data_IF_335711939137
#
_entry.id   IF_335711939137
#
_cell.length_a   1.000
_cell.length_b   1.000
_cell.length_c   1.000
_cell.angle_alpha   90.00
_cell.angle_beta   90.00
_cell.angle_gamma   90.00
#
_symmetry.space_group_name_H-M   'P 1'
#
loop_
_entity.id
_entity.type
_entity.pdbx_description
1 polymer ?
#
# COMPACT_ATOMS: atom_id res chain seq x y z
N UNK A 1 -4.25 -50.57 35.80
CA UNK A 1 -3.16 -50.42 35.04
C UNK A 1 -3.95 -49.31 34.40
N UNK A 2 -4.25 -47.62 34.92
CA UNK A 2 -5.32 -46.68 34.57
C UNK A 2 -4.01 -46.44 33.03
N UNK A 3 -4.93 -46.57 31.83
CA UNK A 3 -4.50 -45.58 30.94
C UNK A 3 -5.26 -44.18 30.86
N UNK A 4 -4.80 -43.26 31.53
CA UNK A 4 -5.38 -41.46 31.18
C UNK A 4 -4.99 -41.58 29.66
N UNK A 5 -6.52 -40.90 29.48
CA UNK A 5 -6.57 -40.45 28.17
C UNK A 5 -5.76 -39.33 27.54
N UNK A 6 -4.89 -39.46 26.60
CA UNK A 6 -3.99 -38.17 25.95
C UNK A 6 -4.75 -37.18 25.80
N UNK A 7 -4.79 -36.19 26.61
CA UNK A 7 -5.56 -35.27 26.21
C UNK A 7 -5.30 -34.13 25.16
N UNK A 8 -5.05 -34.40 24.03
CA UNK A 8 -4.75 -33.71 22.78
C UNK A 8 -5.22 -32.03 22.77
N UNK A 9 -4.85 -31.51 23.72
CA UNK A 9 -5.48 -29.86 23.58
C UNK A 9 -5.45 -29.22 22.26
N UNK A 10 -6.41 -29.71 21.18
CA UNK A 10 -6.90 -28.71 20.44
C UNK A 10 -6.27 -27.21 20.48
N UNK A 11 -5.34 -26.66 19.85
CA UNK A 11 -4.25 -25.97 19.89
C UNK A 11 -5.67 -24.55 19.25
N UNK A 12 -6.04 -24.39 20.01
CA UNK A 12 -7.15 -23.41 19.03
C UNK A 12 -6.81 -22.57 17.79
N UNK A 13 -7.07 -22.59 16.74
CA UNK A 13 -6.72 -21.92 15.13
C UNK A 13 -6.86 -20.55 15.65
N UNK A 14 -7.51 -19.69 16.09
CA UNK A 14 -7.26 -18.42 16.33
C UNK A 14 -6.37 -17.73 17.49
N UNK A 15 -5.66 -18.73 18.66
CA UNK A 15 -5.01 -18.30 19.24
C UNK A 15 -3.86 -18.72 18.36
N UNK A 16 -3.71 -19.40 17.41
CA UNK A 16 -2.30 -19.88 16.68
C UNK A 16 -1.99 -18.63 15.88
N UNK A 17 -3.39 -18.49 15.17
CA UNK A 17 -3.64 -17.67 14.13
C UNK A 17 -2.89 -16.19 14.98
N UNK A 18 -2.88 -15.10 15.92
CA UNK A 18 -2.48 -14.37 16.43
C UNK A 18 -1.57 -14.45 16.81
N UNK A 19 -1.07 -15.72 17.31
CA UNK A 19 0.21 -15.87 17.68
C UNK A 19 1.41 -15.73 16.58
N UNK A 20 1.11 -16.33 15.26
CA UNK A 20 1.49 -16.23 13.91
C UNK A 20 1.90 -14.60 13.58
N UNK A 21 0.65 -14.01 13.73
CA UNK A 21 0.47 -12.66 12.90
C UNK A 21 1.04 -11.65 14.04
N UNK A 22 1.09 -11.90 15.24
CA UNK A 22 1.83 -11.34 16.77
C UNK A 22 3.50 -11.11 16.00
N UNK A 23 3.87 -12.83 15.80
CA UNK A 23 4.60 -13.02 15.88
C UNK A 23 5.78 -12.13 14.54
N UNK A 24 5.21 -12.15 13.58
CA UNK A 24 5.57 -11.71 12.03
C UNK A 24 5.90 -10.48 12.05
N UNK A 25 4.94 -9.37 12.84
CA UNK A 25 4.81 -8.24 13.43
C UNK A 25 6.14 -7.74 13.99
N UNK A 26 6.23 -8.53 14.95
CA UNK A 26 7.50 -7.99 16.08
C UNK A 26 8.89 -8.47 15.16
N UNK A 27 8.67 -9.91 14.64
CA UNK A 27 9.94 -10.17 14.05
C UNK A 27 10.34 -8.99 12.31
N UNK A 28 9.34 -8.31 12.32
CA UNK A 28 9.36 -7.31 11.25
C UNK A 28 9.77 -6.34 11.49
N UNK A 29 9.59 -5.73 12.79
CA UNK A 29 10.16 -4.83 13.59
C UNK A 29 11.62 -4.79 14.16
N UNK A 30 11.84 -6.17 14.54
CA UNK A 30 13.13 -6.12 14.87
C UNK A 30 14.32 -6.27 13.32
N UNK A 31 13.95 -6.71 12.21
CA UNK A 31 14.17 -6.83 11.21
C UNK A 31 14.07 -5.49 10.53
N UNK A 32 13.75 -4.83 10.73
CA UNK A 32 14.03 -3.06 10.47
C UNK A 32 15.02 -2.44 11.06
N UNK A 33 15.15 -3.11 12.16
CA UNK A 33 16.69 -2.54 12.71
C UNK A 33 18.12 -3.03 12.54
N UNK A 34 17.49 -4.27 12.79
CA UNK A 34 18.54 -4.71 11.41
C UNK A 34 19.34 -4.07 9.89
N UNK A 35 18.23 -4.33 9.03
CA UNK A 35 18.43 -4.01 8.05
C UNK A 35 18.85 -2.92 7.41
N UNK A 36 18.84 -1.35 8.35
CA UNK A 36 18.70 -0.31 8.07
C UNK A 36 20.00 0.53 7.36
N UNK A 37 21.25 -0.05 7.61
CA UNK A 37 22.55 -0.07 7.03
C UNK A 37 22.78 -1.11 5.33
N UNK A 38 22.69 -2.69 5.69
CA UNK A 38 22.39 -3.11 4.16
C UNK A 38 21.46 -4.68 4.78
N UNK A 39 20.85 -5.20 3.16
CA UNK A 39 20.42 -6.33 3.17
C UNK A 39 21.06 -7.33 3.59
N UNK A 40 20.04 -8.32 4.31
CA UNK A 40 20.98 -9.40 4.73
C UNK A 40 21.05 -10.33 3.44
N UNK A 41 21.35 -11.50 3.23
CA UNK A 41 21.94 -12.25 2.38
C UNK A 41 22.60 -13.56 2.75
N UNK A 42 21.80 -14.82 2.18
CA UNK A 42 21.98 -15.88 2.92
C UNK A 42 21.59 -17.12 1.76
N UNK A 43 23.05 -17.70 1.70
CA UNK A 43 23.06 -19.14 0.36
C UNK A 43 22.65 -18.48 -1.01
N UNK A 44 22.99 -17.76 -1.04
CA UNK A 44 21.89 -16.93 -2.72
C UNK A 44 20.69 -16.99 -2.82
N UNK A 45 19.72 -17.59 -1.94
CA UNK A 45 18.16 -18.10 -2.16
C UNK A 45 17.69 -17.18 -1.42
N UNK A 46 18.43 -16.29 -0.06
CA UNK A 46 17.80 -15.64 0.69
C UNK A 46 18.15 -14.25 0.39
N UNK A 47 17.20 -13.18 0.77
CA UNK A 47 17.45 -12.33 0.40
C UNK A 47 16.13 -11.45 1.53
N UNK A 48 16.83 -10.86 2.04
CA UNK A 48 15.91 -9.99 3.17
C UNK A 48 16.14 -8.47 2.90
N UNK A 49 15.09 -7.59 2.61
CA UNK A 49 15.40 -6.02 2.66
C UNK A 49 14.38 -5.17 2.96
N UNK A 50 14.26 -4.14 2.99
CA UNK A 50 13.43 -3.14 4.11
C UNK A 50 11.83 -3.28 3.44
N UNK A 51 11.94 -3.66 1.73
CA UNK A 51 10.79 -4.06 1.41
C UNK A 51 9.57 -5.21 2.28
N UNK A 52 11.18 -6.30 2.41
CA UNK A 52 10.29 -7.81 3.04
C UNK A 52 9.54 -7.32 4.33
N UNK A 53 10.39 -6.60 5.06
CA UNK A 53 10.17 -6.54 6.65
C UNK A 53 8.94 -5.24 6.36
N UNK A 54 8.78 -4.26 5.53
CA UNK A 54 7.27 -3.47 5.29
C UNK A 54 6.23 -4.56 5.36
N UNK A 55 6.20 -5.17 4.62
CA UNK A 55 5.47 -6.14 3.78
C UNK A 55 4.87 -6.94 4.44
N UNK A 56 5.75 -7.67 5.45
CA UNK A 56 5.69 -9.16 6.79
C UNK A 56 4.69 -7.82 7.64
N UNK A 57 5.28 -6.75 8.09
CA UNK A 57 4.81 -5.61 8.70
C UNK A 57 2.99 -5.82 8.42
N UNK A 58 2.85 -4.80 7.75
CA UNK A 58 1.85 -4.98 7.15
C UNK A 58 0.75 -6.04 6.89
N UNK A 59 1.40 -7.20 6.42
CA UNK A 59 0.52 -8.53 6.11
C UNK A 59 0.24 -8.93 7.75
N UNK A 60 1.26 -9.22 8.62
CA UNK A 60 1.28 -9.73 9.64
C UNK A 60 -0.18 -8.65 10.52
N UNK A 61 -0.06 -7.13 10.32
CA UNK A 61 -1.08 -6.29 11.23
C UNK A 61 -2.59 -6.81 10.50
N UNK A 62 -2.93 -7.12 9.23
CA UNK A 62 -4.09 -7.06 8.80
C UNK A 62 -4.26 -8.61 9.41
N UNK A 63 -3.57 -8.84 9.41
CA UNK A 63 -3.80 -10.32 9.69
C UNK A 63 -4.53 -11.02 11.36
N UNK A 64 -4.76 -9.64 12.56
CA UNK A 64 -4.75 -9.44 12.95
C UNK A 64 -6.58 -9.11 12.95
N UNK A 65 -6.99 -8.85 12.03
CA UNK A 65 -8.63 -8.59 11.95
C UNK A 65 -9.28 -9.27 11.39
N UNK A 66 -8.64 -10.53 10.42
CA UNK A 66 -9.56 -10.99 9.35
C UNK A 66 -9.78 -12.50 10.34
N UNK A 67 -10.70 -12.95 9.94
CA UNK A 67 -11.59 -14.20 10.43
C UNK A 67 -10.19 -15.52 10.54
N UNK A 68 -9.88 -16.12 11.31
CA UNK A 68 -9.01 -16.98 11.77
C UNK A 68 -9.27 -18.68 10.82
N UNK A 69 -9.00 -18.56 8.99
CA UNK A 69 -8.55 -19.37 8.45
C UNK A 69 -7.31 -19.79 8.22
N UNK A 70 -7.32 -21.49 8.03
CA UNK A 70 -6.00 -21.73 7.61
C UNK A 70 -5.14 -21.51 6.16
N UNK A 71 -6.19 -20.92 5.60
CA UNK A 71 -5.76 -20.87 4.09
C UNK A 71 -4.71 -19.24 3.98
N UNK A 72 -5.47 -18.17 5.18
CA UNK A 72 -5.09 -17.10 5.66
C UNK A 72 -3.46 -17.28 6.19
N UNK A 73 -3.16 -18.19 7.26
CA UNK A 73 -1.66 -18.33 7.42
C UNK A 73 -0.88 -18.89 6.29
N UNK A 74 -1.55 -19.62 5.27
CA UNK A 74 -0.65 -20.40 3.95
C UNK A 74 -0.45 -18.93 3.24
N UNK A 75 -1.54 -17.75 3.01
CA UNK A 75 -1.19 -16.32 2.15
C UNK A 75 0.36 -15.96 2.82
N UNK A 76 -0.07 -15.90 3.94
CA UNK A 76 0.86 -15.33 5.19
C UNK A 76 2.47 -15.77 4.48
N UNK A 77 2.04 -17.19 4.97
CA UNK A 77 3.61 -18.34 4.95
C UNK A 77 4.10 -18.01 3.25
N UNK A 78 3.14 -18.15 2.10
CA UNK A 78 3.57 -17.71 0.50
C UNK A 78 4.24 -16.42 0.12
N UNK A 79 3.83 -15.39 0.47
CA UNK A 79 4.10 -14.25 0.52
C UNK A 79 5.18 -13.71 1.21
N UNK A 80 5.46 -14.16 2.68
CA UNK A 80 6.77 -14.38 3.23
C UNK A 80 8.11 -15.37 2.09
N UNK A 81 7.38 -16.26 2.01
CA UNK A 81 8.60 -16.86 0.79
C UNK A 81 9.19 -16.22 -0.39
N UNK A 82 7.67 -15.65 -1.19
CA UNK A 82 8.05 -14.58 -2.03
C UNK A 82 8.61 -13.12 -1.91
N UNK A 83 8.76 -12.67 -0.50
CA UNK A 83 9.46 -11.85 -0.14
C UNK A 83 10.63 -12.04 0.36
N UNK A 84 11.34 -13.07 1.16
CA UNK A 84 12.89 -13.04 1.47
C UNK A 84 13.00 -14.15 0.41
N UNK A 85 12.50 -14.46 -0.97
CA UNK A 85 13.24 -14.96 -1.95
C UNK A 85 13.95 -14.39 -2.85
N UNK A 86 15.68 -14.12 -3.20
CA UNK A 86 16.52 -13.91 -3.68
C UNK A 86 16.25 -13.87 -5.23
N UNK A 87 15.95 -15.46 -5.77
CA UNK A 87 15.26 -15.56 -7.01
C UNK A 87 13.88 -15.26 -7.28
N UNK A 88 13.57 -15.36 -9.02
CA UNK A 88 12.31 -14.46 -9.66
C UNK A 88 11.43 -16.01 -9.30
N UNK A 89 12.26 -17.21 -9.41
CA UNK A 89 11.40 -18.73 -9.50
C UNK A 89 10.83 -18.41 -7.79
N UNK A 90 11.46 -18.34 -6.71
CA UNK A 90 10.54 -18.02 -5.45
C UNK A 90 9.66 -17.06 -5.63
N UNK A 91 10.02 -16.41 -5.64
CA UNK A 91 8.84 -14.68 -5.97
C UNK A 91 7.90 -15.02 -6.68
N UNK A 92 8.07 -16.19 -7.84
CA UNK A 92 6.79 -16.02 -8.83
C UNK A 92 5.63 -17.43 -8.03
N UNK A 93 6.41 -18.96 -7.52
CA UNK A 93 5.88 -19.55 -6.59
C UNK A 93 5.40 -19.18 -5.55
N UNK A 94 5.78 -18.15 -4.53
CA UNK A 94 4.78 -17.57 -3.60
C UNK A 94 3.65 -16.54 -4.02
N UNK A 95 3.97 -16.00 -5.13
CA UNK A 95 2.85 -15.32 -5.63
C UNK A 95 1.33 -15.76 -6.29
N UNK A 96 2.25 -17.41 -6.52
CA UNK A 96 0.87 -18.10 -7.01
C UNK A 96 0.21 -18.93 -5.61
N UNK A 97 1.35 -19.15 -4.69
CA UNK A 97 0.78 -19.81 -3.81
C UNK A 97 -0.20 -18.54 -2.99
N UNK A 98 -0.27 -17.27 -2.94
CA UNK A 98 -1.26 -16.36 -2.03
C UNK A 98 -2.41 -16.34 -3.08
N UNK A 99 -2.39 -16.50 -4.27
CA UNK A 99 -3.29 -16.55 -5.57
C UNK A 99 -4.39 -17.83 -5.26
N UNK A 100 -3.99 -18.99 -5.17
CA UNK A 100 -3.97 -20.48 -5.43
C UNK A 100 -4.77 -20.25 -4.07
N UNK A 101 -4.77 -20.28 -2.94
CA UNK A 101 -4.72 -20.06 -1.43
C UNK A 101 -6.15 -18.96 -1.53
N UNK A 102 -6.09 -17.81 -2.46
CA UNK A 102 -7.30 -17.26 -2.37
C UNK A 102 -8.91 -17.43 -2.69
N UNK A 103 -9.72 -17.17 -2.40
CA UNK A 103 -11.24 -17.60 -2.89
C UNK A 103 -11.85 -16.87 -3.76
N UNK A 104 -11.57 -15.52 -4.31
CA UNK A 104 -11.82 -15.49 -4.93
C UNK A 104 -11.28 -15.71 -6.22
N UNK A 105 -11.84 -15.94 -6.87
CA UNK A 105 -10.93 -16.20 -8.69
C UNK A 105 -10.44 -15.31 -9.29
N UNK A 106 -10.80 -14.45 -9.36
CA UNK A 106 -10.05 -13.18 -10.03
C UNK A 106 -8.44 -12.87 -9.41
N UNK A 107 -8.27 -13.33 -8.00
CA UNK A 107 -7.23 -13.47 -7.28
C UNK A 107 -6.25 -14.66 -7.81
N UNK A 108 -6.77 -15.76 -8.03
CA UNK A 108 -6.32 -16.77 -8.66
C UNK A 108 -5.82 -16.50 -9.87
N UNK A 109 -6.13 -15.80 -11.17
CA UNK A 109 -5.86 -15.53 -12.31
C UNK A 109 -4.69 -14.29 -12.08
N UNK A 110 -4.56 -13.51 -10.96
CA UNK A 110 -3.91 -12.84 -10.78
C UNK A 110 -2.64 -12.98 -10.62
N UNK A 111 -2.57 -13.79 -9.38
CA UNK A 111 -1.26 -14.61 -9.51
C UNK A 111 -0.37 -15.44 -10.57
N UNK A 112 -1.39 -15.79 -11.20
CA UNK A 112 -1.12 -16.63 -12.03
C UNK A 112 -0.46 -15.78 -13.49
N UNK A 113 -1.16 -15.01 -13.59
CA UNK A 113 -0.37 -13.74 -14.61
C UNK A 113 0.93 -13.03 -13.98
N UNK A 114 0.66 -12.67 -12.42
CA UNK A 114 2.35 -12.25 -11.95
C UNK A 114 3.07 -13.25 -11.97
N UNK A 115 2.99 -14.47 -11.56
CA UNK A 115 3.89 -15.81 -11.69
C UNK A 115 4.42 -15.45 -12.68
N UNK A 116 3.52 -15.83 -14.05
CA UNK A 116 3.98 -16.11 -15.57
C UNK A 116 4.83 -14.58 -15.67
N UNK A 117 4.44 -13.49 -15.30
CA UNK A 117 5.16 -12.03 -15.57
C UNK A 117 6.82 -12.38 -15.14
N UNK A 118 6.81 -12.63 -13.48
CA UNK A 118 8.06 -13.17 -13.19
C UNK A 118 8.76 -13.72 -13.64
N UNK A 119 8.23 -15.39 -13.77
CA UNK A 119 8.78 -16.69 -14.86
C UNK A 119 9.40 -15.83 -16.24
N UNK A 120 8.63 -14.98 -16.99
CA UNK A 120 9.37 -14.32 -18.20
C UNK A 120 10.25 -13.59 -18.25
N UNK A 121 10.70 -12.39 -16.88
CA UNK A 121 11.54 -12.23 -16.20
C UNK A 121 12.68 -13.06 -16.46
N UNK A 122 12.80 -14.00 -15.51
CA UNK A 122 13.62 -15.10 -15.22
C UNK A 122 14.32 -16.22 -16.82
N UNK A 123 13.12 -16.32 -17.41
CA UNK A 123 13.50 -17.00 -19.10
C UNK A 123 13.92 -16.38 -19.78
N UNK A 124 14.14 -15.04 -19.72
CA UNK A 124 14.65 -14.28 -20.81
C UNK A 124 16.37 -13.13 -20.43
N UNK A 125 16.11 -13.70 -18.92
CA UNK A 125 17.38 -13.06 -18.06
C UNK A 125 18.09 -13.82 -18.15
N UNK A 126 19.79 -13.28 -18.22
CA UNK A 126 20.85 -14.39 -17.77
C UNK A 126 21.06 -15.00 -16.67
N UNK A 127 20.00 -14.56 -15.81
CA UNK A 127 20.26 -15.22 -14.42
C UNK A 127 18.57 -15.18 -14.13
N UNK A 128 18.37 -16.17 -13.13
CA UNK A 128 17.40 -15.64 -12.16
C UNK A 128 17.10 -15.10 -11.17
N UNK A 129 18.26 -15.28 -10.67
CA UNK A 129 18.82 -13.75 -9.21
C UNK A 129 18.34 -12.67 -9.70
N UNK A 130 17.13 -11.82 -8.59
CA UNK A 130 16.76 -10.93 -8.74
C UNK A 130 17.65 -9.35 -8.70
N UNK A 131 18.66 -9.47 -8.96
CA UNK A 131 19.68 -8.50 -9.22
C UNK A 131 20.35 -8.46 -10.44
N UNK A 132 20.30 -9.37 -10.98
CA UNK A 132 21.30 -9.87 -12.00
C UNK A 132 19.74 -10.01 -12.95
N UNK A 133 18.53 -9.51 -13.30
CA UNK A 133 17.87 -10.32 -13.85
C UNK A 133 17.09 -9.03 -14.98
N UNK A 134 17.80 -8.20 -14.74
CA UNK A 134 17.09 -6.71 -15.57
C UNK A 134 17.27 -7.12 -17.07
N UNK A 135 17.67 -7.76 -17.46
CA UNK A 135 17.91 -8.07 -18.91
C UNK A 135 17.00 -8.55 -19.88
N UNK A 136 15.90 -9.53 -18.76
CA UNK A 136 15.17 -9.90 -19.08
C UNK A 136 13.65 -9.28 -18.59
N UNK A 137 13.55 -7.80 -18.29
CA UNK A 137 12.16 -7.18 -18.06
C UNK A 137 12.33 -7.08 -19.66
N UNK A 138 10.44 -7.15 -19.56
CA UNK A 138 10.13 -6.63 -21.10
C UNK A 138 9.21 -6.34 -20.90
N UNK A 139 8.09 -5.23 -21.92
CA UNK A 139 6.93 -4.96 -21.71
C UNK A 139 5.53 -6.08 -21.39
N UNK A 140 5.82 -7.15 -22.19
CA UNK A 140 5.20 -8.56 -21.80
C UNK A 140 4.76 -8.89 -19.96
N UNK A 141 5.97 -9.02 -19.79
CA UNK A 141 6.04 -9.30 -18.60
C UNK A 141 5.46 -8.47 -17.48
N UNK A 142 5.76 -7.11 -17.91
CA UNK A 142 5.80 -5.50 -17.11
C UNK A 142 3.77 -5.74 -16.96
N UNK A 143 3.31 -5.99 -18.59
CA UNK A 143 1.76 -5.68 -18.23
C UNK A 143 1.16 -7.15 -17.56
N UNK A 144 1.77 -7.94 -18.01
CA UNK A 144 1.31 -9.56 -16.92
C UNK A 144 1.28 -8.71 -15.74
N UNK A 145 2.07 -8.76 -15.11
CA UNK A 145 2.41 -7.87 -13.42
C UNK A 145 1.04 -7.13 -13.25
N UNK A 146 1.11 -6.22 -13.89
CA UNK A 146 0.00 -4.56 -13.53
C UNK A 146 -1.13 -5.25 -13.77
N UNK A 147 -1.62 -6.24 -14.87
CA UNK A 147 -2.72 -6.58 -14.91
C UNK A 147 -3.15 -7.68 -13.55
N UNK A 148 -2.04 -8.42 -13.07
CA UNK A 148 -2.55 -8.89 -11.78
C UNK A 148 -2.69 -8.03 -10.87
N UNK A 149 -1.76 -6.76 -10.27
CA UNK A 149 -2.17 -6.13 -9.46
C UNK A 149 -3.78 -5.60 -9.46
N UNK A 150 -3.86 -5.03 -10.69
CA UNK A 150 -5.49 -4.06 -11.14
C UNK A 150 -6.77 -5.76 -10.85
N UNK A 151 -6.25 -6.86 -10.79
CA UNK A 151 -6.81 -7.75 -10.74
C UNK A 151 -6.94 -7.57 -8.70
N UNK A 152 -6.14 -7.97 -8.37
CA UNK A 152 -5.82 -8.06 -7.03
C UNK A 152 -6.10 -6.89 -5.76
N UNK A 153 -6.07 -5.89 -6.57
CA UNK A 153 -6.72 -4.62 -5.93
C UNK A 153 -8.10 -4.35 -6.42
N UNK A 154 -8.56 -4.94 -7.11
CA UNK A 154 -10.18 -5.51 -7.23
C UNK A 154 -10.83 -4.64 -8.21
N UNK A 155 -10.08 -4.30 -9.51
CA UNK A 155 -10.27 -2.99 -10.15
C UNK A 155 -11.54 -3.89 -11.42
N UNK A 156 -11.44 -5.21 -11.20
CA UNK A 156 -12.54 -5.98 -12.54
C UNK A 156 -13.88 -5.71 -11.62
N UNK A 157 -14.25 -5.20 -10.60
CA UNK A 157 -15.47 -4.66 -9.64
C UNK A 157 -16.18 -3.59 -9.95
N UNK A 158 -15.08 -2.25 -10.75
CA UNK A 158 -15.73 -1.01 -11.51
C UNK A 158 -17.13 -1.28 -12.09
N UNK A 159 -17.26 -2.10 -12.80
CA UNK A 159 -18.61 -2.06 -14.00
C UNK A 159 -19.40 -2.63 -13.16
N UNK A 160 -19.59 -3.44 -12.10
CA UNK A 160 -20.60 -4.91 -11.63
C UNK A 160 -21.64 -4.58 -10.62
N UNK A 161 -21.30 -3.63 -9.73
CA UNK A 161 -21.86 -3.90 -8.39
C UNK A 161 -22.58 -2.06 -7.77
N UNK A 162 -23.51 -2.09 -7.73
CA UNK A 162 -24.21 -1.05 -6.26
C UNK A 162 -23.11 -1.18 -5.28
N UNK A 163 -23.01 -2.87 -4.65
CA UNK A 163 -22.26 -2.89 -3.86
C UNK A 163 -21.36 -3.94 -3.95
N UNK A 164 -19.95 -2.85 -3.72
CA UNK A 164 -18.72 -3.91 -4.34
C UNK A 164 -18.38 -5.08 -3.52
N UNK A 165 -17.72 -6.70 -4.19
CA UNK A 165 -17.35 -7.48 -3.20
C UNK A 165 -16.37 -7.26 -2.22
N UNK A 166 -16.18 -7.58 -1.48
CA UNK A 166 -14.78 -7.15 -0.28
C UNK A 166 -13.63 -7.55 -1.00
N UNK A 167 -12.34 -6.71 -1.38
CA UNK A 167 -10.87 -7.01 -1.35
C UNK A 167 -10.34 -8.13 -0.73
N UNK A 168 -9.65 -9.08 -0.86
CA UNK A 168 -8.89 -9.56 0.08
C UNK A 168 -7.38 -8.41 0.21
N UNK A 169 -7.17 -8.21 1.42
CA UNK A 169 -6.47 -7.22 2.07
C UNK A 169 -4.53 -7.99 1.48
N UNK A 170 -4.73 -9.05 1.85
CA UNK A 170 -3.50 -9.82 1.15
C UNK A 170 -2.89 -9.51 0.16
N UNK A 171 -3.87 -10.30 -1.08
CA UNK A 171 -3.94 -10.15 -2.04
C UNK A 171 -3.67 -8.17 -2.71
N UNK A 172 -4.38 -7.57 -2.10
CA UNK A 172 -4.09 -6.65 -2.37
C UNK A 172 -2.87 -5.78 -2.13
N UNK A 173 -1.64 -6.25 -0.84
CA UNK A 173 -0.33 -5.90 -0.70
C UNK A 173 0.38 -6.67 -1.52
N UNK A 174 -0.04 -8.21 -1.76
CA UNK A 174 0.60 -9.06 -2.23
C UNK A 174 1.02 -8.17 -3.70
N UNK A 175 -0.16 -7.86 -4.55
CA UNK A 175 0.00 -7.24 -5.96
C UNK A 175 1.24 -5.52 -6.11
N UNK A 176 0.66 -4.65 -5.14
CA UNK A 176 1.08 -3.75 -4.84
C UNK A 176 2.73 -3.95 -4.77
N UNK A 177 3.25 -4.60 -3.64
CA UNK A 177 4.89 -4.83 -3.47
C UNK A 177 4.86 -5.35 -4.78
N UNK A 178 4.59 -6.97 -5.09
CA UNK A 178 5.22 -7.39 -6.51
C UNK A 178 5.16 -6.37 -7.70
N UNK A 179 4.31 -5.08 -7.68
CA UNK A 179 4.76 -4.33 -8.58
C UNK A 179 6.01 -3.83 -8.23
N UNK A 180 6.45 -3.34 -6.80
CA UNK A 180 7.47 -2.30 -6.17
C UNK A 180 8.67 -2.94 -6.60
N UNK A 181 8.15 -4.65 -6.32
CA UNK A 181 9.64 -5.37 -6.12
C UNK A 181 10.30 -5.09 -7.26
N UNK A 182 9.69 -4.89 -8.72
CA UNK A 182 10.54 -4.77 -10.11
C UNK A 182 11.20 -3.54 -10.05
N UNK A 183 11.63 -2.57 -9.15
CA UNK A 183 12.14 -1.84 -8.87
C UNK A 183 13.96 -2.41 -8.72
N UNK A 184 14.17 -3.79 -7.92
CA UNK A 184 14.70 -4.70 -7.69
C UNK A 184 15.24 -5.42 -8.89
N UNK A 185 14.58 -5.20 -10.15
CA UNK A 185 15.17 -5.91 -11.75
C UNK A 185 15.72 -5.15 -12.41
N UNK A 186 15.11 -3.99 -12.35
CA UNK A 186 15.92 -3.13 -13.73
C UNK A 186 15.42 -1.59 -13.56
N UNK A 187 15.61 -0.87 -14.18
CA UNK A 187 14.92 0.62 -14.69
C UNK A 187 13.67 0.33 -15.13
N UNK A 188 12.72 1.57 -14.97
CA UNK A 188 11.39 1.46 -15.96
C UNK A 188 11.63 2.39 -17.33
N UNK A 189 11.12 1.85 -18.74
CA UNK A 189 10.66 2.67 -19.30
C UNK A 189 9.85 3.56 -19.36
N UNK A 190 9.31 4.71 -20.07
CA UNK A 190 8.25 6.02 -20.07
C UNK A 190 7.30 5.29 -20.01
N UNK A 191 7.25 3.55 -21.25
CA UNK A 191 5.53 3.28 -21.44
C UNK A 191 4.95 2.54 -20.17
N UNK A 192 5.91 2.17 -19.44
CA UNK A 192 5.65 1.16 -18.55
C UNK A 192 4.81 2.36 -17.11
N UNK A 193 5.72 3.68 -16.89
CA UNK A 193 5.11 4.34 -15.97
C UNK A 193 4.26 5.18 -16.90
N UNK A 194 3.62 5.21 -17.93
CA UNK A 194 2.37 5.78 -18.72
C UNK A 194 0.89 4.96 -18.34
N UNK A 195 1.63 3.67 -18.36
CA UNK A 195 0.70 2.76 -17.99
C UNK A 195 0.17 2.32 -16.50
N UNK A 196 1.21 2.33 -16.10
CA UNK A 196 0.68 2.69 -14.39
C UNK A 196 -0.17 4.27 -13.97
N UNK A 197 0.07 5.35 -14.81
CA UNK A 197 -0.78 6.11 -14.32
C UNK A 197 -2.01 6.05 -14.98
N UNK A 198 -1.87 5.63 -16.24
CA UNK A 198 -3.62 5.70 -16.87
C UNK A 198 -4.41 4.72 -16.22
N UNK A 199 -3.55 3.23 -15.43
CA UNK A 199 -4.16 2.01 -14.83
C UNK A 199 -4.65 2.84 -13.39
N UNK A 200 -3.61 3.42 -12.58
CA UNK A 200 -3.96 3.70 -10.87
C UNK A 200 -4.71 5.23 -11.67
N UNK A 201 -4.81 6.20 -12.31
CA UNK A 201 -5.34 7.33 -12.32
C UNK A 201 -6.80 7.13 -12.68
N UNK A 202 -6.98 5.70 -13.63
CA UNK A 202 -8.49 5.41 -14.11
C UNK A 202 -9.32 4.86 -12.74
N UNK A 203 -8.40 3.70 -12.07
CA UNK A 203 -9.08 2.88 -11.06
C UNK A 203 -9.03 3.71 -9.66
N UNK A 204 -7.81 4.58 -9.17
CA UNK A 204 -8.53 5.71 -8.35
C UNK A 204 -9.56 6.84 -8.63
N UNK A 205 -9.99 7.50 -9.45
CA UNK A 205 -11.03 8.40 -9.82
C UNK A 205 -12.06 7.74 -10.02
N UNK A 206 -12.25 6.78 -10.07
CA UNK A 206 -13.57 5.98 -10.27
C UNK A 206 -14.13 5.41 -9.25
N UNK A 207 -13.02 4.64 -8.32
CA UNK A 207 -13.46 3.97 -7.20
C UNK A 207 -13.52 5.64 -6.31
N UNK A 208 -12.89 6.49 -6.19
CA UNK A 208 -13.20 7.62 -5.02
C UNK A 208 -14.38 8.31 -5.87
N UNK A 209 -15.15 8.47 -6.98
CA UNK A 209 -16.25 8.52 -7.20
C UNK A 209 -17.61 7.60 -6.99
N UNK A 210 -17.48 6.27 -6.87
CA UNK A 210 -18.43 5.70 -6.32
C UNK A 210 -18.18 5.30 -4.92
N UNK A 211 -17.35 5.85 -4.61
CA UNK A 211 -17.41 5.93 -2.81
C UNK A 211 -17.96 7.29 -2.47
N UNK A 212 -17.99 8.36 -3.29
CA UNK A 212 -18.66 9.58 -3.06
C UNK A 212 -20.22 9.26 -3.32
N UNK A 213 -20.46 8.45 -4.31
CA UNK A 213 -22.10 8.35 -4.51
C UNK A 213 -22.91 7.10 -3.69
N UNK A 214 -21.98 6.47 -2.89
CA UNK A 214 -22.74 5.16 -2.36
C UNK A 214 -23.48 5.42 -1.27
N UNK A 215 -23.98 5.12 -0.74
CA UNK A 215 -25.26 5.31 -0.10
C UNK A 215 -25.02 4.16 1.45
N UNK A 216 -24.40 2.97 0.84
CA UNK A 216 -24.10 1.90 1.69
C UNK A 216 -22.00 2.29 2.78
N UNK A 217 -22.70 2.21 3.86
CA UNK A 217 -21.11 2.62 4.46
C UNK A 217 -20.07 1.50 4.66
N UNK A 218 -20.25 0.40 3.81
CA UNK A 218 -18.96 -0.70 3.94
C UNK A 218 -19.16 -0.44 2.31
N UNK A 219 -20.27 -0.53 1.48
CA UNK A 219 -19.83 -0.31 0.30
C UNK A 219 -18.72 0.72 -0.32
N UNK A 220 -18.65 2.17 0.28
CA UNK A 220 -18.11 3.51 0.80
C UNK A 220 -16.56 3.06 1.32
N UNK A 221 -16.59 1.89 2.02
CA UNK A 221 -15.02 1.93 2.68
C UNK A 221 -14.27 1.08 1.83
N UNK A 222 -15.08 0.29 0.93
CA UNK A 222 -14.05 -0.66 0.37
C UNK A 222 -14.11 -0.16 -1.26
N UNK A 223 -14.68 0.80 -1.77
CA UNK A 223 -14.33 2.20 -2.51
C UNK A 223 -13.24 2.48 -2.54
N UNK A 224 -13.15 3.57 -1.22
CA UNK A 224 -12.23 4.12 -0.74
C UNK A 224 -10.88 3.45 -0.77
N UNK A 225 -10.81 2.26 -0.40
CA UNK A 225 -9.56 1.44 -0.03
C UNK A 225 -8.70 0.80 -1.83
N UNK A 226 -9.87 0.91 -2.59
CA UNK A 226 -9.91 0.36 -4.10
C UNK A 226 -9.09 1.74 -4.74
N UNK A 227 -9.48 3.39 -4.41
CA UNK A 227 -9.15 4.48 -4.82
C UNK A 227 -7.80 4.83 -4.07
N UNK A 228 -7.31 4.53 -2.66
CA UNK A 228 -6.49 4.43 -2.23
C UNK A 228 -5.06 3.60 -2.51
N UNK A 229 -5.70 2.28 -3.42
CA UNK A 229 -4.67 1.86 -3.84
C UNK A 229 -4.12 1.97 -5.42
N UNK A 230 -5.59 2.38 -5.42
CA UNK A 230 -5.25 3.27 -7.26
C UNK A 230 -3.94 4.22 -7.20
N UNK A 231 -4.18 5.15 -6.34
CA UNK A 231 -3.22 6.19 -5.71
C UNK A 231 -1.83 6.20 -5.50
N UNK A 232 -1.66 4.17 -4.61
CA UNK A 232 -0.58 3.86 -4.58
C UNK A 232 0.16 2.94 -6.17
N UNK A 233 -0.58 2.50 -6.72
CA UNK A 233 0.04 2.35 -8.34
C UNK A 233 -0.17 3.18 -9.06
N UNK A 234 -0.17 4.41 -8.90
CA UNK A 234 0.04 5.67 -9.43
C UNK A 234 1.66 6.40 -8.59
N UNK A 235 1.67 6.04 -6.95
CA UNK A 235 3.05 6.18 -6.73
C UNK A 235 3.99 5.18 -7.56
N UNK A 236 4.02 4.29 -7.28
CA UNK A 236 4.75 2.94 -7.82
C UNK A 236 5.22 3.69 -9.18
N UNK A 237 4.32 3.78 -10.43
CA UNK A 237 4.75 4.89 -11.51
C UNK A 237 5.13 5.89 -11.23
N UNK A 238 5.65 6.85 -10.55
CA UNK A 238 6.60 7.85 -10.07
C UNK A 238 7.95 6.95 -10.73
N UNK A 239 8.40 5.90 -10.18
CA UNK A 239 9.46 5.14 -10.67
C UNK A 239 10.52 5.64 -9.42
N UNK A 240 10.32 6.20 -8.47
CA UNK A 240 11.56 7.09 -7.75
C UNK A 240 10.98 7.28 -6.47
N UNK A 241 12.34 7.23 -5.61
CA UNK A 241 12.37 7.43 -4.09
C UNK A 241 11.35 8.05 -3.69
N UNK A 242 10.53 8.98 -3.72
CA UNK A 242 9.38 9.47 -3.46
C UNK A 242 8.39 8.71 -3.97
N UNK A 243 8.25 8.07 -5.34
CA UNK A 243 7.14 7.87 -5.10
C UNK A 243 7.18 6.06 -4.50
N UNK A 244 8.08 5.09 -4.31
CA UNK A 244 7.86 4.19 -2.70
C UNK A 244 7.56 4.37 -1.73
N UNK A 245 8.61 6.28 -1.73
CA UNK A 245 7.86 6.38 -0.15
C UNK A 245 6.18 6.73 0.07
N UNK A 246 5.68 7.53 -0.92
CA UNK A 246 4.52 7.61 -1.07
C UNK A 246 3.75 6.20 -0.75
N UNK A 247 3.55 5.63 -1.47
CA UNK A 247 3.19 4.02 -1.53
C UNK A 247 3.48 3.46 -0.13
N UNK A 248 4.63 3.48 0.33
CA UNK A 248 4.97 2.71 1.47
C UNK A 248 3.19 3.81 2.41
N UNK A 249 3.56 5.20 2.42
CA UNK A 249 2.39 5.83 3.28
C UNK A 249 1.22 5.76 3.18
N UNK A 250 0.70 5.41 2.01
CA UNK A 250 -0.77 4.99 1.43
C UNK A 250 -0.78 3.66 2.11
N UNK A 251 -0.14 2.66 1.80
CA UNK A 251 0.00 1.25 2.51
C UNK A 251 -0.54 1.42 4.27
N UNK A 252 0.67 1.92 4.33
CA UNK A 252 -0.22 2.23 6.21
C UNK A 252 -1.33 3.00 6.31
N UNK A 253 -1.12 3.92 5.79
CA UNK A 253 -3.11 4.32 5.73
C UNK A 253 -4.19 3.58 5.32
N UNK A 254 -4.04 2.64 4.00
CA UNK A 254 -4.71 1.96 4.01
C UNK A 254 -4.86 0.79 5.08
N UNK A 255 -3.84 0.14 5.63
CA UNK A 255 -3.89 -0.81 6.71
C UNK A 255 -4.36 -0.88 7.81
N UNK A 256 -4.35 0.97 8.41
CA UNK A 256 -5.04 1.52 9.49
C UNK A 256 -6.17 1.93 9.27
N UNK A 257 -6.82 1.78 8.01
CA UNK A 257 -8.23 1.99 7.54
C UNK A 257 -9.31 0.75 7.29
N UNK A 258 -8.13 -0.66 7.29
CA UNK A 258 -8.56 -1.86 6.92
C UNK A 258 -8.71 -2.32 8.77
N UNK A 259 -8.29 -1.98 10.06
CA UNK A 259 -8.08 -2.37 11.00
C UNK A 259 -9.05 -1.33 11.70
N UNK A 260 -9.36 -0.80 11.44
CA UNK A 260 -10.38 0.56 12.22
C UNK A 260 -11.66 0.15 11.67
N UNK A 261 -11.80 0.32 10.39
CA UNK A 261 -13.12 0.04 9.26
C UNK A 261 -14.25 1.46 10.14
N UNK A 262 -13.72 2.66 9.43
CA UNK A 262 -14.40 3.55 9.72
C UNK A 262 -15.86 3.95 9.24
N UNK A 263 -15.91 3.47 8.46
CA UNK A 263 -17.27 3.60 7.73
C UNK A 263 -18.47 2.54 8.49
N UNK A 264 -17.87 1.68 9.13
CA UNK A 264 -18.81 0.73 9.67
C UNK A 264 -19.11 0.93 11.15
N UNK A 265 -19.06 2.56 11.54
CA UNK A 265 -19.64 2.77 13.26
C UNK A 265 -17.99 3.81 13.67
N UNK A 266 -17.88 5.12 13.83
CA UNK A 266 -16.83 5.94 14.15
C UNK A 266 -17.77 6.79 15.24
N UNK A 267 -16.82 7.48 15.95
CA UNK A 267 -17.65 8.96 16.41
C UNK A 267 -16.55 10.14 15.73
N UNK A 268 -17.83 10.95 15.93
CA UNK A 268 -17.16 12.31 14.58
C UNK A 268 -15.93 12.25 14.59
N UNK A 269 -15.30 13.30 15.49
CA UNK A 269 -13.94 13.10 15.65
C UNK A 269 -12.65 12.68 14.88
N UNK A 270 -13.45 11.07 15.29
CA UNK A 270 -12.02 9.71 14.99
C UNK A 270 -12.55 9.85 13.34
N UNK A 271 -14.06 10.10 13.26
CA UNK A 271 -13.75 9.71 11.71
C UNK A 271 -13.21 10.73 10.56
N UNK A 272 -13.47 12.03 11.40
CA UNK A 272 -12.55 12.98 10.17
C UNK A 272 -11.08 13.12 10.48
N UNK A 273 -10.66 12.42 11.41
CA UNK A 273 -8.99 12.09 11.80
C UNK A 273 -8.79 10.99 10.75
N UNK A 274 -9.58 10.08 10.00
CA UNK A 274 -9.34 8.73 8.94
C UNK A 274 -9.69 9.24 7.65
N UNK A 275 -10.27 10.56 7.02
CA UNK A 275 -10.82 10.68 5.87
C UNK A 275 -9.32 11.46 5.20
N UNK A 276 -8.33 11.81 6.22
CA UNK A 276 -7.51 12.44 5.37
C UNK A 276 -7.45 13.90 5.24
N UNK A 277 -8.65 14.60 5.66
CA UNK A 277 -9.18 16.34 5.66
C UNK A 277 -8.41 16.47 6.81
N UNK A 278 -8.15 16.08 7.82
CA UNK A 278 -7.00 16.50 8.94
C UNK A 278 -5.61 16.56 8.42
N UNK A 279 -4.97 18.05 8.54
CA UNK A 279 -3.52 18.14 8.72
C UNK A 279 -2.66 17.43 9.92
N UNK A 280 -1.45 16.69 8.90
CA UNK A 280 -0.48 15.64 10.40
C UNK A 280 -1.29 14.65 10.38
N UNK A 281 -2.59 14.19 9.62
CA UNK A 281 -2.92 12.83 10.35
C UNK A 281 -2.16 12.18 9.08
N UNK A 282 -2.07 10.66 9.20
CA UNK A 282 -1.62 9.70 8.47
C UNK A 282 -2.13 10.02 6.71
N UNK A 283 -3.19 9.70 6.92
CA UNK A 283 -4.14 10.03 5.75
C UNK A 283 -3.96 11.21 5.13
N UNK A 284 -4.01 12.18 5.38
CA UNK A 284 -3.15 13.67 5.06
C UNK A 284 -1.90 13.51 4.43
N UNK A 285 -0.90 12.61 5.12
CA UNK A 285 0.62 12.93 4.87
C UNK A 285 0.49 11.74 3.13
N UNK A 286 -0.55 10.82 3.35
CA UNK A 286 -0.11 9.99 2.38
C UNK A 286 -1.06 10.21 0.94
N UNK A 287 -2.16 11.25 1.04
CA UNK A 287 -2.32 11.67 0.16
C UNK A 287 -1.52 13.04 -0.68
N UNK A 288 -1.14 13.57 0.02
CA UNK A 288 0.22 14.48 0.05
C UNK A 288 1.15 14.28 -0.48
N UNK A 289 2.07 13.18 0.28
CA UNK A 289 3.11 12.06 -0.22
C UNK A 289 2.78 11.62 -1.92
N UNK A 290 1.77 10.98 -2.67
CA UNK A 290 1.23 11.13 -3.65
C UNK A 290 0.90 11.60 -4.49
N UNK A 291 0.58 12.90 -4.42
CA UNK A 291 0.49 14.50 -4.71
C UNK A 291 1.73 14.65 -4.98
N UNK A 292 2.64 14.61 -4.31
CA UNK A 292 4.51 14.98 -4.26
C UNK A 292 5.50 13.96 -4.97
N UNK A 293 4.84 13.19 -5.03
CA UNK A 293 5.84 11.76 -5.65
C UNK A 293 5.47 12.29 -7.34
N UNK A 294 4.35 13.09 -7.64
CA UNK A 294 3.79 12.78 -9.37
C UNK A 294 4.07 14.24 -9.30
N UNK A 295 4.36 15.63 -8.63
CA UNK A 295 5.03 16.33 -9.24
C UNK A 295 6.62 16.40 -9.34
N UNK A 296 7.33 14.92 -8.31
CA UNK A 296 8.71 14.99 -8.48
C UNK A 296 8.73 14.60 -10.07
N UNK A 297 7.66 13.54 -10.29
CA UNK A 297 8.24 13.00 -11.63
C UNK A 297 7.81 13.87 -12.85
N UNK A 298 7.56 15.07 -12.75
CA UNK A 298 7.35 16.36 -13.50
C UNK A 298 6.18 15.99 -14.32
N UNK A 299 4.98 15.54 -13.09
CA UNK A 299 3.39 15.07 -13.96
C UNK A 299 2.78 16.13 -14.09
N UNK A 300 2.41 17.66 -13.75
CA UNK A 300 1.66 18.56 -13.28
C UNK A 300 0.22 18.39 -13.27
N UNK A 301 0.03 17.53 -14.63
CA UNK A 301 -1.97 17.31 -14.71
C UNK A 301 -1.85 15.83 -13.48
N UNK A 302 -1.09 15.31 -13.89
CA UNK A 302 -1.19 13.72 -12.85
C UNK A 302 -1.64 14.14 -11.31
N UNK A 303 -0.80 15.30 -11.01
CA UNK A 303 -1.21 15.72 -10.01
C UNK A 303 -2.40 16.21 -9.37
N UNK A 304 -3.05 17.10 -10.45
CA UNK A 304 -4.16 17.21 -10.32
C UNK A 304 -5.43 16.28 -9.95
N UNK A 305 -4.91 15.34 -11.15
CA UNK A 305 -5.72 13.84 -11.13
C UNK A 305 -5.71 13.33 -9.65
N UNK A 306 -4.76 13.00 -8.85
CA UNK A 306 -4.57 12.66 -7.67
C UNK A 306 -5.12 13.88 -6.75
N UNK A 307 -5.38 14.97 -6.51
CA UNK A 307 -5.65 15.79 -5.88
C UNK A 307 -7.10 15.94 -6.06
N UNK A 308 -8.06 15.66 -6.88
CA UNK A 308 -9.12 15.53 -7.17
C UNK A 308 -9.56 14.40 -6.62
N UNK A 309 -8.77 13.49 -7.00
CA UNK A 309 -8.96 11.72 -6.35
C UNK A 309 -9.22 11.94 -4.40
N UNK A 310 -8.08 12.75 -4.16
CA UNK A 310 -7.96 12.74 -2.67
C UNK A 310 -9.34 13.94 -2.04
N UNK A 311 -9.70 14.74 -2.89
CA UNK A 311 -10.90 15.46 -2.22
C UNK A 311 -12.38 14.62 -2.71
N UNK A 312 -12.50 13.71 -3.51
CA UNK A 312 -13.50 12.77 -3.19
C UNK A 312 -13.20 11.82 -2.18
N UNK A 313 -12.20 11.35 -2.03
CA UNK A 313 -12.12 10.70 -0.77
C UNK A 313 -12.65 11.00 0.79
N UNK A 314 -11.65 12.32 0.34
CA UNK A 314 -12.39 13.05 1.79
C UNK A 314 -13.88 13.47 2.04
N UNK A 315 -14.92 13.69 1.20
CA UNK A 315 -16.32 14.00 1.20
C UNK A 315 -16.83 12.81 1.65
N UNK A 316 -16.33 11.91 0.70
CA UNK A 316 -16.82 10.46 0.59
C UNK A 316 -16.75 10.10 2.15
N UNK A 317 -15.22 10.24 2.96
CA UNK A 317 -15.08 9.55 4.11
C UNK A 317 -16.13 10.42 5.12
N UNK A 318 -16.28 11.81 5.20
CA UNK A 318 -17.08 12.95 5.56
C UNK A 318 -18.30 12.28 5.89
N UNK A 319 -19.23 12.33 4.60
CA UNK A 319 -20.22 11.67 4.66
C UNK A 319 -20.79 10.27 5.24
N UNK A 320 -19.40 9.56 5.79
CA UNK A 320 -20.00 8.12 6.25
C UNK A 320 -19.79 8.42 8.03
N UNK A 321 -19.54 9.53 8.43
CA UNK A 321 -19.34 9.51 9.60
C UNK A 321 -20.33 9.68 10.49
N UNK A 322 -20.75 8.63 11.21
CA UNK A 322 -22.05 8.29 12.59
C UNK A 322 -21.55 8.98 13.79
N UNK A 323 -22.49 8.78 14.90
CA UNK A 323 -22.43 8.84 16.02
C UNK A 323 -21.78 7.92 17.20
N UNK A 324 -21.94 6.93 15.78
CA UNK A 324 -21.82 5.35 17.21
C UNK A 324 -20.10 5.17 17.35
N UNK A 325 -20.07 5.26 18.55
CA UNK A 325 -18.83 5.25 19.22
C UNK A 325 -18.30 3.65 19.09
N UNK A 326 -17.14 3.33 18.02
CA UNK A 326 -16.52 1.75 18.50
C UNK A 326 -15.00 2.49 18.94
N UNK A 327 -14.61 2.02 19.64
CA UNK A 327 -13.04 1.97 20.24
C UNK A 327 -12.17 1.69 19.17
N UNK A 328 -12.32 0.82 18.32
CA UNK A 328 -11.50 0.29 17.55
C UNK A 328 -11.20 1.31 16.30
N UNK A 329 -11.69 2.39 16.19
CA UNK A 329 -12.32 3.67 15.38
C UNK A 329 -11.32 4.42 15.86
N UNK A 330 -11.81 4.88 17.26
CA UNK A 330 -10.96 6.04 18.26
C UNK A 330 -9.61 5.87 18.30
N UNK A 331 -9.56 4.30 18.68
CA UNK A 331 -7.94 3.84 18.53
C UNK A 331 -7.32 4.33 17.01
N UNK A 332 -8.08 3.97 16.09
CA UNK A 332 -7.57 4.17 14.40
C UNK A 332 -6.87 5.42 14.54
N UNK A 333 -7.77 6.66 14.59
CA UNK A 333 -7.87 7.79 14.47
C UNK A 333 -6.64 8.44 15.73
N UNK A 334 -6.28 7.89 16.75
CA UNK A 334 -5.30 8.50 17.41
C UNK A 334 -4.07 7.90 17.00
N UNK A 335 -3.76 6.88 16.62
CA UNK A 335 -2.83 5.91 15.74
C UNK A 335 -2.42 7.11 14.33
N UNK A 336 -3.68 7.07 13.31
CA UNK A 336 -3.67 7.79 12.17
C UNK A 336 -2.57 9.07 12.98
N UNK A 337 -3.29 10.14 13.54
CA UNK A 337 -2.52 10.86 14.17
C UNK A 337 -1.54 11.18 14.85
N UNK A 338 -1.15 10.44 15.61
CA UNK A 338 0.34 10.14 15.96
C UNK A 338 0.80 9.29 14.76
N UNK A 339 1.00 8.70 14.22
CA UNK A 339 1.70 8.04 12.71
C UNK A 339 1.89 9.09 11.40
N UNK A 340 0.78 10.27 11.44
CA UNK A 340 1.05 11.45 10.71
C UNK A 340 1.79 12.71 11.55
N UNK A 341 2.10 12.72 12.53
CA UNK A 341 2.94 13.42 13.29
C UNK A 341 4.28 12.71 13.21
N UNK A 342 4.44 12.30 13.29
CA UNK A 342 5.53 11.16 13.63
C UNK A 342 6.09 10.55 11.64
N UNK A 343 5.56 10.97 11.02
CA UNK A 343 5.87 11.21 9.57
C UNK A 343 7.14 11.37 8.79
N UNK A 344 7.90 12.55 9.30
CA UNK A 344 9.52 12.89 9.07
C UNK A 344 9.91 11.39 9.90
N UNK A 345 9.84 11.42 11.27
CA UNK A 345 10.32 10.05 11.81
C UNK A 345 10.17 8.76 11.16
N UNK A 346 9.02 8.38 10.53
CA UNK A 346 8.49 7.40 9.57
C UNK A 346 8.98 6.87 8.64
N UNK A 347 9.52 8.38 7.68
CA UNK A 347 10.22 8.11 6.62
C UNK A 347 11.55 8.14 6.29
N UNK A 348 12.66 8.62 7.48
CA UNK A 348 13.74 8.35 7.65
C UNK A 348 14.45 6.79 7.77
N UNK A 349 13.23 6.41 8.79
CA UNK A 349 13.80 5.38 9.87
C UNK A 349 13.30 4.19 8.97
N UNK A 350 12.17 4.34 8.27
CA UNK A 350 11.28 3.06 7.36
C UNK A 350 11.17 3.16 6.51
N UNK A 351 11.33 4.10 5.34
CA UNK A 351 10.79 4.39 3.91
C UNK A 351 12.31 4.48 3.36
N UNK A 352 13.39 5.08 4.03
CA UNK A 352 14.64 5.74 3.18
C UNK A 352 15.19 4.67 3.02
N UNK A 353 15.27 3.65 3.74
CA UNK A 353 16.21 2.06 3.96
C UNK A 353 14.96 1.29 2.53
N UNK A 354 14.25 1.49 2.65
CA UNK A 354 13.41 0.91 1.43
C UNK A 354 13.72 1.20 0.37
N UNK A 355 14.00 2.49 -0.18
CA UNK A 355 13.98 3.42 -1.14
C UNK A 355 15.53 3.13 -1.87
N UNK A 356 16.47 3.42 -0.32
CA UNK A 356 18.21 3.31 -1.36
C UNK A 356 17.87 1.57 -1.13
N UNK A 357 17.59 0.73 -0.85
CA UNK A 357 17.79 -0.88 -1.51
C UNK A 357 16.75 -1.06 -2.67
N UNK A 358 15.94 -0.79 -2.68
CA UNK A 358 15.17 -0.67 -4.03
C UNK A 358 15.98 0.33 -5.06
N UNK A 359 15.54 0.28 -6.08
CA UNK A 359 17.40 1.18 -7.23
C UNK A 359 16.43 2.24 -7.89
N UNK A 360 15.13 2.89 -7.03
CA UNK A 360 14.59 3.80 -7.73
C UNK A 360 15.58 4.67 -8.55
N UNK A 361 14.40 5.33 -9.84
CA UNK A 361 15.47 5.59 -10.45
C UNK A 361 15.63 7.68 -9.43
N UNK A 362 16.45 8.05 -10.44
CA UNK A 362 16.45 9.19 -10.43
C UNK A 362 15.68 9.83 -11.00
N UNK A 363 14.73 10.95 -9.99
CA UNK A 363 13.83 11.91 -10.61
C UNK A 363 14.73 13.08 -10.90
N UNK A 364 13.89 13.95 -12.63
CA UNK A 364 14.37 14.93 -12.88
C UNK A 364 14.98 16.06 -11.98
N UNK A 365 15.01 16.38 -11.12
CA UNK A 365 15.58 17.02 -9.84
C UNK A 365 16.10 16.11 -8.78
N UNK A 366 17.09 15.29 -9.17
CA UNK A 366 17.86 14.16 -8.24
C UNK A 366 17.11 13.75 -7.35
N UNK A 367 17.93 13.40 -6.11
CA UNK A 367 17.01 12.30 -4.68
C UNK A 367 16.32 12.87 -4.27
N UNK A 368 14.70 13.15 -4.18
CA UNK A 368 13.75 13.58 -3.58
C UNK A 368 13.37 12.51 -2.23
N UNK A 369 13.33 13.81 -1.68
CA UNK A 369 13.28 12.80 -0.13
C UNK A 369 11.65 13.84 0.10
N UNK A 370 10.39 13.09 0.71
CA UNK A 370 9.53 13.27 1.04
C UNK A 370 9.85 14.24 2.11
N UNK A 371 9.24 15.05 2.83
CA UNK A 371 9.63 15.62 4.14
C UNK A 371 8.21 15.52 4.58
N UNK A 372 7.51 14.74 5.48
CA UNK A 372 6.39 14.87 5.99
C UNK A 372 5.12 15.64 5.87
N UNK A 373 6.02 16.91 6.05
CA UNK A 373 5.60 18.43 6.74
C UNK A 373 5.73 19.20 5.77
N UNK A 374 6.57 19.55 4.66
CA UNK A 374 7.10 20.59 3.93
C UNK A 374 6.71 19.99 2.23
N UNK A 375 6.36 18.67 2.29
CA UNK A 375 5.95 18.02 0.85
C UNK A 375 7.14 17.12 0.41
N UNK A 376 8.31 18.14 0.26
CA UNK A 376 9.43 17.54 -1.43
C UNK A 376 10.44 18.48 -0.93
N UNK A 377 11.48 17.61 -0.72
CA UNK A 377 12.94 17.83 -0.15
C UNK A 377 13.88 17.81 -1.39
N UNK A 378 14.14 18.13 -2.81
CA UNK A 378 15.01 18.17 -3.58
C UNK A 378 16.00 18.46 -2.83
N UNK A 379 17.13 17.57 -3.14
CA UNK A 379 18.52 17.24 -2.16
C UNK A 379 19.77 17.17 -3.57
N UNK A 380 20.42 17.81 -3.54
CA UNK A 380 21.71 17.70 -3.97
C UNK A 380 22.99 16.60 -3.85
N UNK A 381 23.39 16.59 -5.47
CA UNK A 381 24.24 15.38 -4.59
C UNK A 381 25.44 14.79 -3.43
N UNK A 382 25.09 16.38 -2.97
CA UNK A 382 25.84 16.38 -1.07
C UNK A 382 24.66 15.54 -0.47
N UNK A 383 23.78 15.15 -0.23
CA UNK A 383 22.22 15.40 0.61
C UNK A 383 22.08 16.29 0.88
N UNK A 384 22.02 17.99 0.87
CA UNK A 384 21.96 18.94 0.72
C UNK A 384 20.42 19.15 0.41
N UNK A 385 19.25 19.90 0.88
CA UNK A 385 18.78 20.45 0.18
C UNK A 385 19.03 21.41 -0.88
N UNK A 386 18.51 21.33 -1.68
CA UNK A 386 18.57 22.29 -3.28
C UNK A 386 17.53 22.97 -3.74
N UNK A 387 16.32 22.31 -3.41
CA UNK A 387 15.07 23.14 -3.24
C UNK A 387 14.03 22.94 -2.72
N UNK A 388 12.70 23.55 -1.94
CA UNK A 388 11.42 22.93 -1.66
C UNK A 388 10.67 23.12 -2.53
N UNK A 389 10.16 22.17 -3.27
CA UNK A 389 9.11 22.41 -4.38
C UNK A 389 7.71 23.23 -3.22
N UNK A 390 7.10 23.74 -4.04
CA UNK A 390 5.24 24.66 -3.21
C UNK A 390 4.86 24.49 -2.26
N UNK A 391 4.94 22.95 -1.50
CA UNK A 391 4.50 22.81 -0.84
C UNK A 391 4.13 23.29 0.26
N UNK A 392 4.15 24.33 1.11
CA UNK A 392 3.47 25.17 1.32
C UNK A 392 2.22 25.76 1.19
N UNK A 393 2.11 26.08 -0.02
CA UNK A 393 1.01 26.96 -0.94
C UNK A 393 -0.27 26.11 -1.22
N UNK A 394 0.72 24.52 -2.41
CA UNK A 394 -0.81 23.47 -2.10
C UNK A 394 -0.71 22.74 -0.76
N UNK A 395 -0.14 22.82 0.55
CA UNK A 395 -0.88 22.78 1.72
C UNK A 395 -1.68 23.34 2.53
N UNK A 396 -1.20 24.45 2.11
CA UNK A 396 -2.59 25.94 2.78
C UNK A 396 -3.96 25.44 1.92
N UNK A 397 -3.49 25.64 0.12
CA UNK A 397 -4.54 24.62 -0.59
C UNK A 397 -5.43 23.70 0.28
N UNK A 398 -4.78 22.78 0.73
CA UNK A 398 -5.32 21.64 1.22
C UNK A 398 -6.11 21.74 2.31
N UNK A 399 -5.72 22.88 2.85
CA UNK A 399 -6.08 23.28 4.41
C UNK A 399 -7.49 24.02 4.48
N UNK A 400 -7.47 24.98 3.04
CA UNK A 400 -8.52 25.50 2.53
C UNK A 400 -9.89 25.05 2.24
N UNK A 401 -9.30 23.69 1.41
CA UNK A 401 -10.17 22.88 0.73
C UNK A 401 -10.85 21.78 1.41
N UNK A 402 -9.94 20.82 2.33
CA UNK A 402 -10.18 20.13 3.85
C UNK A 402 -11.20 20.59 4.82
N UNK A 403 -10.91 22.05 4.75
CA UNK A 403 -11.73 22.93 5.79
C UNK A 403 -13.32 23.18 5.28
N UNK A 404 -13.33 23.66 3.51
CA UNK A 404 -14.51 23.33 2.66
C UNK A 404 -15.36 22.42 2.47
N UNK A 405 -14.38 21.31 2.33
CA UNK A 405 -15.87 19.80 2.65
C UNK A 405 -16.03 19.29 3.46
N UNK A 406 -14.79 19.79 4.93
CA UNK A 406 -16.09 19.74 6.72
C UNK A 406 -17.28 20.97 6.17
N UNK A 407 -16.71 22.06 5.75
CA UNK A 407 -18.04 23.03 5.72
C UNK A 407 -19.18 22.42 5.10
N UNK A 408 -19.01 21.86 3.80
CA UNK A 408 -20.14 21.31 2.85
C UNK A 408 -20.57 20.40 3.51
N UNK A 409 -19.84 19.28 3.93
CA UNK A 409 -20.51 18.20 4.80
C UNK A 409 -20.93 18.46 5.91
N UNK A 410 -21.15 19.08 6.83
CA UNK A 410 -21.70 19.80 7.95
C UNK A 410 -23.08 20.36 7.35
N UNK A 411 -22.94 21.40 6.21
CA UNK A 411 -24.23 22.42 5.66
C UNK A 411 -25.50 20.85 5.19
N UNK A 412 -24.59 19.86 4.52
CA UNK A 412 -26.22 18.67 4.29
C UNK A 412 -26.43 17.94 5.23
N UNK A 413 -25.68 17.92 6.53
CA UNK A 413 -26.71 17.42 7.61
C UNK A 413 -27.64 18.32 8.59
N UNK A 414 -27.75 19.61 7.60
CA UNK A 414 -28.56 20.29 8.19
C UNK A 414 -29.98 20.60 7.42
N UNK A 415 -29.54 20.07 5.89
CA UNK A 415 -30.98 20.32 5.48
C UNK A 415 -31.55 19.02 5.70
#
# INVERSE_FOLDING_TARGET
MDTSPLYVRHINLTTLYRLVSGSIVLVSIAGFALIQRQSVRAFSVIYIDGLSCFTLLIAGLLMLRLPGQWRRIGQLVALGLAMISGHLVGIAIGLLGVAVLSERWPNRIAGAAMAAGYGLIGFRATSWHLSMSGDGLNSISFLLLLAGVVMMVGALDLPAAPVPPPVDPLATVTGLVALLRLFSVGPWNLGWQLATFVVGGTLGVSAAWYALTSSDPFAAEEWITRSLSGLAIIAIGCASSAGVAATGVLLGHLTVRRLTQPAAGTSRWAGWLLTGAVPGTLGFVALWSASAAVMAAGVAALAVVVWATALLLMVAGGRQIRTTRRWASTVGAGVSLSLGIAAPALSRWLIRPISDQLQGGLTPYGAIEPWGWAGMLALDAGSRIAATAPGVVLLLLMGLIGALAWLISRWCERV
#
